data_IF_475077395208
#
_entry.id   IF_475077395208
#
_cell.length_a   1.000
_cell.length_b   1.000
_cell.length_c   1.000
_cell.angle_alpha   90.00
_cell.angle_beta   90.00
_cell.angle_gamma   90.00
#
_symmetry.space_group_name_H-M   'P 1'
#
loop_
_entity.id
_entity.type
_entity.pdbx_description
1 polymer ?
#
# COMPACT_ATOMS: atom_id res chain seq x y z
N UNK A 1 7.02 -22.59 -2.86
CA UNK A 1 7.52 -22.03 -1.50
C UNK A 1 7.87 -20.57 -1.32
N UNK A 2 7.41 -19.95 -0.03
CA UNK A 2 7.89 -18.84 -0.15
C UNK A 2 9.35 -19.03 0.48
N UNK A 3 10.49 -18.43 -0.27
CA UNK A 3 12.39 -18.31 0.51
C UNK A 3 12.23 -16.97 1.33
N UNK A 4 11.71 -17.24 2.99
CA UNK A 4 12.31 -15.92 3.42
C UNK A 4 13.26 -16.42 3.53
N UNK A 5 14.21 -15.10 3.76
CA UNK A 5 15.60 -15.08 4.21
C UNK A 5 15.92 -14.02 5.62
N UNK A 6 16.56 -14.51 6.22
CA UNK A 6 16.75 -13.82 7.58
C UNK A 6 18.08 -12.41 7.10
N UNK A 7 17.22 -11.00 7.76
CA UNK A 7 19.11 -9.88 7.25
C UNK A 7 19.07 -9.15 8.50
N UNK A 8 20.22 -8.71 8.35
CA UNK A 8 20.47 -7.55 8.94
C UNK A 8 20.24 -6.48 9.21
N UNK A 9 18.76 -5.97 10.05
CA UNK A 9 18.23 -4.62 9.82
C UNK A 9 18.73 -3.70 10.14
N UNK A 10 18.79 -2.10 9.55
CA UNK A 10 18.70 -0.95 10.13
C UNK A 10 17.88 -0.57 10.23
N UNK A 11 17.31 -0.04 11.65
CA UNK A 11 16.35 0.78 12.29
C UNK A 11 16.13 1.85 13.18
N UNK A 12 15.31 2.54 13.30
CA UNK A 12 15.19 3.54 14.26
C UNK A 12 15.84 3.05 15.68
N UNK A 13 16.13 4.09 16.56
CA UNK A 13 16.40 3.83 17.95
C UNK A 13 14.80 3.89 17.90
N UNK A 14 14.78 3.01 19.90
CA UNK A 14 13.23 3.51 20.24
C UNK A 14 12.55 4.89 20.38
N UNK A 15 14.09 5.94 20.98
CA UNK A 15 13.78 7.25 20.85
C UNK A 15 13.62 8.24 19.77
N UNK A 16 13.83 7.49 18.83
CA UNK A 16 14.24 7.98 17.48
C UNK A 16 12.88 7.61 16.46
N UNK A 17 12.31 6.67 16.80
CA UNK A 17 11.45 5.68 15.98
C UNK A 17 9.77 6.36 15.34
N UNK A 18 9.24 7.57 16.58
CA UNK A 18 8.82 7.86 16.16
C UNK A 18 9.04 9.30 15.10
N UNK A 19 9.76 10.10 15.18
CA UNK A 19 10.73 11.19 14.33
C UNK A 19 11.45 10.20 13.58
N UNK A 20 11.86 9.55 12.97
CA UNK A 20 12.17 8.66 11.60
C UNK A 20 11.35 8.51 10.83
N UNK A 21 10.42 7.37 11.54
CA UNK A 21 9.20 6.62 10.57
C UNK A 21 8.23 7.82 10.13
N UNK A 22 7.61 7.11 8.70
CA UNK A 22 6.70 8.01 7.93
C UNK A 22 5.27 7.50 8.41
N UNK A 23 4.58 7.99 7.47
CA UNK A 23 2.93 6.89 7.08
C UNK A 23 3.88 6.79 5.60
N UNK A 24 2.86 5.87 5.27
CA UNK A 24 3.56 5.31 3.76
C UNK A 24 3.57 6.01 3.26
N UNK A 25 4.99 6.04 2.74
CA UNK A 25 5.70 7.16 2.07
C UNK A 25 5.13 6.88 0.28
N UNK A 26 4.94 5.82 -0.35
CA UNK A 26 4.01 6.20 -1.53
C UNK A 26 2.74 6.77 -1.48
N UNK A 27 2.40 7.57 -0.23
CA UNK A 27 0.98 8.37 -0.15
C UNK A 27 1.53 9.95 -0.16
N UNK A 28 2.84 9.99 -0.03
CA UNK A 28 3.24 11.18 0.34
C UNK A 28 3.72 12.40 -1.10
N UNK A 29 3.47 13.38 -1.61
CA UNK A 29 3.63 14.08 -2.29
C UNK A 29 4.76 14.58 -2.05
N UNK A 30 5.79 15.00 -3.26
CA UNK A 30 7.12 15.35 -3.27
C UNK A 30 7.60 16.54 -2.09
N UNK A 31 5.97 17.18 -2.51
CA UNK A 31 6.17 18.57 -1.09
C UNK A 31 6.18 18.48 -0.11
N UNK A 32 5.27 17.46 0.82
CA UNK A 32 4.57 16.82 1.75
C UNK A 32 6.39 16.26 2.30
N UNK A 33 7.02 15.37 1.74
CA UNK A 33 8.31 14.55 1.86
C UNK A 33 9.12 15.89 2.16
N UNK A 34 9.26 16.93 1.02
CA UNK A 34 10.29 18.16 1.27
C UNK A 34 10.43 19.10 2.74
N UNK A 35 8.62 19.35 2.76
CA UNK A 35 8.44 19.87 4.19
C UNK A 35 8.95 19.29 5.40
N UNK A 36 8.67 17.55 5.51
CA UNK A 36 8.55 17.08 6.71
C UNK A 36 10.16 17.14 6.70
N UNK A 37 10.83 17.13 5.45
CA UNK A 37 12.48 16.89 5.74
C UNK A 37 12.64 17.99 6.61
N UNK A 38 12.73 18.99 5.82
CA UNK A 38 12.92 20.50 6.75
C UNK A 38 12.51 20.61 8.16
N UNK A 39 11.23 19.73 8.63
CA UNK A 39 10.82 20.00 9.91
C UNK A 39 11.66 18.77 10.41
N UNK A 40 11.86 17.72 10.38
CA UNK A 40 12.50 16.53 10.83
C UNK A 40 14.03 15.98 10.33
N UNK A 41 15.18 16.57 10.67
CA UNK A 41 16.32 16.58 9.49
C UNK A 41 17.00 15.04 10.22
N UNK A 42 16.07 14.32 11.11
CA UNK A 42 16.64 12.97 11.42
C UNK A 42 15.34 11.96 10.68
N UNK A 43 14.73 12.43 9.84
CA UNK A 43 12.97 11.58 9.36
C UNK A 43 13.74 10.55 8.00
N UNK A 44 13.08 9.84 7.96
CA UNK A 44 13.19 8.87 6.63
C UNK A 44 12.67 10.15 5.27
N UNK A 45 11.68 11.07 5.50
CA UNK A 45 12.19 12.13 4.69
C UNK A 45 13.20 12.88 4.14
N UNK A 46 13.79 12.48 5.46
CA UNK A 46 15.45 13.99 5.77
C UNK A 46 16.06 12.97 4.47
N UNK A 47 16.24 11.59 4.59
CA UNK A 47 17.12 10.72 3.87
C UNK A 47 16.32 10.76 2.41
N UNK A 48 15.43 10.68 2.37
CA UNK A 48 14.96 10.80 0.68
C UNK A 48 15.05 11.71 0.01
N UNK A 49 15.36 13.07 0.40
CA UNK A 49 15.58 14.37 0.42
C UNK A 49 17.00 14.08 0.01
N UNK A 50 17.83 13.54 0.78
CA UNK A 50 19.49 13.30 0.49
C UNK A 50 19.69 12.43 -0.45
N UNK A 51 18.92 11.40 -1.01
CA UNK A 51 18.64 10.46 -1.77
C UNK A 51 18.63 11.08 -3.15
N UNK A 52 17.76 11.97 -3.33
CA UNK A 52 17.48 13.00 -4.55
C UNK A 52 18.34 13.59 -4.75
N UNK A 53 19.52 14.44 -4.12
CA UNK A 53 20.45 14.87 -4.23
C UNK A 53 21.64 14.18 -4.22
N UNK A 54 21.54 12.88 -4.36
CA UNK A 54 22.78 12.01 -4.90
C UNK A 54 23.68 11.76 -2.95
N UNK A 55 23.23 12.44 -2.11
CA UNK A 55 23.80 11.99 -0.80
C UNK A 55 22.97 10.99 0.12
N UNK A 56 22.31 10.31 -0.85
CA UNK A 56 21.67 8.96 0.36
C UNK A 56 22.18 8.21 0.91
N UNK A 57 23.36 7.88 1.08
CA UNK A 57 24.30 6.64 1.38
C UNK A 57 24.82 7.32 2.68
N UNK A 58 25.24 8.82 2.84
CA UNK A 58 26.44 9.83 3.57
C UNK A 58 25.32 9.95 4.40
N UNK A 59 23.75 10.82 3.93
CA UNK A 59 23.00 10.65 5.71
C UNK A 59 22.75 9.76 6.15
N UNK A 60 22.35 8.19 5.52
CA UNK A 60 22.10 6.90 6.26
C UNK A 60 23.32 6.83 6.87
N UNK A 61 24.97 7.06 6.46
CA UNK A 61 26.36 6.92 7.61
C UNK A 61 25.55 7.78 8.74
N UNK A 62 25.42 9.21 8.25
CA UNK A 62 25.33 10.12 9.49
C UNK A 62 24.15 9.87 10.41
N UNK A 63 22.80 9.28 10.04
CA UNK A 63 22.11 8.96 10.83
C UNK A 63 22.17 7.50 11.90
N UNK A 64 23.35 6.84 11.35
CA UNK A 64 23.74 5.93 12.32
C UNK A 64 24.83 6.37 13.16
N UNK A 65 25.60 7.37 12.94
CA UNK A 65 26.81 8.02 13.55
C UNK A 65 26.06 8.85 14.60
N UNK A 66 24.72 9.30 14.33
CA UNK A 66 24.37 9.89 15.10
C UNK A 66 22.95 9.67 15.95
N UNK A 67 23.24 8.13 16.27
CA UNK A 67 22.70 6.90 17.09
C UNK A 67 20.79 7.12 16.65
N UNK A 68 20.34 7.54 15.82
CA UNK A 68 19.47 8.04 15.12
C UNK A 68 18.83 6.78 14.63
N UNK A 69 19.88 5.59 14.14
CA UNK A 69 19.52 4.79 13.37
C UNK A 69 20.95 3.73 14.06
N UNK A 70 20.28 2.13 14.02
CA UNK A 70 21.16 1.25 14.54
C UNK A 70 20.96 -0.08 13.68
N UNK A 71 22.16 -0.25 13.25
CA UNK A 71 22.18 -2.14 12.60
C UNK A 71 22.26 -3.08 13.55
N UNK A 72 21.15 -3.93 13.37
CA UNK A 72 21.14 -5.16 14.33
C UNK A 72 22.64 -6.03 13.78
N UNK A 73 23.41 -6.59 14.96
CA UNK A 73 24.33 -7.82 14.85
C UNK A 73 24.50 -8.73 13.66
N UNK A 74 23.27 -9.16 14.04
CA UNK A 74 23.40 -10.57 13.59
C UNK A 74 21.86 -11.00 12.28
N UNK A 75 21.89 -11.86 11.27
CA UNK A 75 20.72 -11.44 10.78
C UNK A 75 19.45 -12.63 11.07
N UNK A 76 18.39 -12.13 11.06
CA UNK A 76 17.44 -12.51 11.71
C UNK A 76 15.93 -11.86 10.91
N UNK A 77 15.19 -12.54 10.87
CA UNK A 77 13.28 -12.09 10.86
C UNK A 77 12.92 -11.17 12.20
N UNK A 78 12.04 -10.26 11.66
CA UNK A 78 11.43 -9.43 12.92
C UNK A 78 9.89 -9.92 12.95
N UNK A 79 8.95 -8.91 13.70
CA UNK A 79 7.76 -9.36 14.22
C UNK A 79 7.38 -8.02 14.34
N UNK A 80 6.26 -7.51 13.48
CA UNK A 80 5.45 -6.38 13.36
C UNK A 80 4.41 -6.45 13.88
N UNK A 81 3.60 -5.48 15.04
CA UNK A 81 2.64 -5.56 15.69
C UNK A 81 1.84 -3.65 15.39
N UNK A 82 0.80 -3.51 14.58
CA UNK A 82 -0.32 -2.42 14.51
C UNK A 82 -1.14 -2.74 15.09
N UNK A 83 -1.32 -1.38 15.99
CA UNK A 83 -3.04 -1.40 16.63
C UNK A 83 -3.24 -0.43 15.90
N UNK A 84 -4.66 0.03 15.63
CA UNK A 84 -5.30 1.17 15.31
C UNK A 84 -6.55 1.14 15.30
N UNK A 85 -7.10 2.08 15.96
CA UNK A 85 -8.84 1.82 15.72
C UNK A 85 -9.34 0.39 16.63
N UNK A 86 -9.05 -0.06 17.51
CA UNK A 86 -9.18 -1.38 18.33
C UNK A 86 -8.72 -2.34 17.58
N UNK A 87 -8.36 -2.63 16.23
CA UNK A 87 -7.67 -3.63 14.91
C UNK A 87 -6.58 -3.84 15.43
N UNK A 88 -5.96 -5.22 15.29
CA UNK A 88 -4.43 -5.79 15.54
C UNK A 88 -4.22 -6.59 14.59
N UNK A 89 -2.46 -6.26 13.65
CA UNK A 89 -2.17 -6.82 12.65
C UNK A 89 -1.01 -6.98 13.08
N UNK A 90 -0.52 -8.11 13.05
CA UNK A 90 0.67 -9.06 13.15
C UNK A 90 1.69 -9.53 12.20
N UNK A 91 2.29 -9.25 11.82
CA UNK A 91 3.27 -9.90 10.40
C UNK A 91 4.82 -9.65 10.71
N UNK A 92 5.24 -10.61 10.00
CA UNK A 92 6.42 -11.01 9.82
C UNK A 92 7.58 -10.43 8.96
N UNK A 93 8.39 -9.44 9.44
CA UNK A 93 9.45 -8.71 8.49
C UNK A 93 10.44 -9.84 8.25
N UNK A 94 11.02 -10.16 6.77
CA UNK A 94 12.09 -10.80 6.22
C UNK A 94 12.73 -10.17 4.96
N UNK A 95 13.98 -10.63 4.86
CA UNK A 95 13.87 -10.83 3.38
C UNK A 95 13.06 -11.53 2.20
N UNK A 96 12.92 -11.44 0.79
CA UNK A 96 12.16 -12.83 -0.16
C UNK A 96 12.93 -12.34 -1.19
N UNK A 97 13.17 -14.01 -1.66
CA UNK A 97 14.07 -13.90 -2.71
C UNK A 97 13.10 -13.13 -3.62
N UNK A 98 14.01 -12.31 -5.02
CA UNK A 98 12.80 -12.32 -6.10
C UNK A 98 12.51 -13.46 -6.90
N UNK A 99 13.17 -14.46 -7.42
CA UNK A 99 12.83 -14.79 -8.18
C UNK A 99 11.29 -15.65 -8.04
N UNK A 100 10.89 -15.45 -6.38
CA UNK A 100 9.65 -16.25 -6.16
C UNK A 100 8.37 -15.12 -6.62
N UNK A 101 8.76 -13.61 -7.21
CA UNK A 101 7.73 -13.04 -7.85
C UNK A 101 7.75 -13.09 -8.81
N UNK A 102 8.37 -14.00 -10.07
CA UNK A 102 8.82 -14.41 -11.09
C UNK A 102 8.41 -15.82 -11.44
N UNK A 103 8.50 -16.40 -10.14
CA UNK A 103 8.19 -17.89 -10.63
C UNK A 103 6.77 -18.36 -10.43
N UNK A 104 5.91 -16.97 -10.00
CA UNK A 104 4.34 -17.27 -9.75
C UNK A 104 3.86 -17.91 -8.61
N UNK A 105 4.61 -17.76 -7.40
CA UNK A 105 4.96 -18.06 -5.49
C UNK A 105 4.63 -17.19 -5.29
N UNK A 106 4.64 -15.75 -5.66
CA UNK A 106 4.18 -14.72 -5.38
C UNK A 106 3.26 -13.55 -6.19
N UNK A 107 2.16 -13.32 -6.28
CA UNK A 107 1.11 -13.14 -7.00
C UNK A 107 0.92 -11.97 -7.20
N UNK A 108 0.83 -11.00 -8.63
CA UNK A 108 0.05 -9.68 -8.43
C UNK A 108 -1.01 -9.79 -8.94
N UNK A 109 -2.09 -8.61 -8.33
CA UNK A 109 -3.05 -8.38 -8.83
C UNK A 109 -3.77 -7.13 -9.12
N UNK A 110 -2.68 -5.95 -9.63
CA UNK A 110 -2.65 -4.76 -10.44
C UNK A 110 -1.38 -5.33 -11.08
N UNK A 111 -1.31 -3.53 -11.95
CA UNK A 111 -0.08 -3.38 -12.35
C UNK A 111 0.64 -2.23 -11.73
N UNK A 112 1.87 -2.26 -11.86
CA UNK A 112 3.11 -0.93 -11.04
C UNK A 112 3.02 -0.24 -12.07
N UNK A 113 3.15 1.12 -11.43
CA UNK A 113 3.32 2.29 -12.68
C UNK A 113 4.91 2.26 -13.21
N UNK A 114 5.20 2.45 -14.42
CA UNK A 114 6.60 2.83 -14.35
C UNK A 114 7.57 3.59 -14.03
N UNK A 115 6.43 4.75 -13.81
CA UNK A 115 7.56 5.96 -13.21
C UNK A 115 7.36 6.38 -12.01
N UNK A 116 6.77 5.49 -11.00
CA UNK A 116 7.35 5.18 -9.67
C UNK A 116 8.34 4.28 -9.44
N UNK A 117 8.39 3.25 -10.47
CA UNK A 117 9.65 1.87 -10.45
C UNK A 117 10.76 2.36 -10.79
N UNK A 118 10.73 3.81 -11.45
CA UNK A 118 12.12 4.06 -11.77
C UNK A 118 12.98 5.06 -10.39
N UNK A 119 11.55 5.96 -9.81
CA UNK A 119 11.98 6.45 -8.67
C UNK A 119 12.62 5.79 -7.67
N UNK A 120 11.90 4.35 -7.10
CA UNK A 120 12.00 3.69 -6.23
C UNK A 120 13.59 2.53 -6.57
N UNK A 121 13.97 2.07 -7.46
CA UNK A 121 14.87 2.23 -7.83
C UNK A 121 15.98 3.10 -7.89
N UNK A 122 16.01 4.51 -7.86
CA UNK A 122 17.16 5.15 -7.61
C UNK A 122 17.10 5.46 -6.44
N UNK A 123 16.05 5.38 -5.57
CA UNK A 123 15.84 5.61 -4.14
C UNK A 123 17.02 4.74 -3.50
N UNK A 124 16.72 2.80 -3.67
CA UNK A 124 17.23 2.25 -3.21
C UNK A 124 19.08 2.53 -4.05
N UNK A 125 18.96 2.41 -5.23
CA UNK A 125 20.34 3.22 -5.49
C UNK A 125 21.17 3.82 -4.67
N UNK A 126 20.84 4.79 -4.72
CA UNK A 126 21.54 6.18 -3.66
C UNK A 126 21.44 5.92 -2.29
N UNK A 127 20.64 5.29 -1.46
CA UNK A 127 20.86 5.22 -0.68
C UNK A 127 21.89 3.38 0.07
N UNK A 128 22.11 3.01 -0.95
CA UNK A 128 22.76 1.45 -0.97
C UNK A 128 21.84 1.07 0.05
N UNK A 129 20.36 0.65 -0.05
CA UNK A 129 19.34 0.48 1.03
C UNK A 129 18.18 -0.02 0.48
N UNK A 130 17.14 -0.97 0.52
CA UNK A 130 15.58 -0.83 0.73
C UNK A 130 15.52 -0.20 2.01
N UNK A 131 14.73 1.23 1.59
CA UNK A 131 14.13 1.89 2.94
C UNK A 131 13.06 1.81 3.25
N UNK A 132 12.14 0.79 2.74
CA UNK A 132 10.81 0.74 2.68
C UNK A 132 10.38 -0.79 2.03
N UNK A 133 8.91 -1.50 2.59
CA UNK A 133 8.97 -3.37 2.47
C UNK A 133 7.81 -2.98 1.89
N UNK A 134 8.08 -3.90 0.97
CA UNK A 134 7.06 -4.96 -0.07
C UNK A 134 5.84 -5.37 0.69
N UNK A 135 5.01 -5.39 0.86
CA UNK A 135 4.00 -5.98 1.61
C UNK A 135 3.18 -6.86 0.95
N UNK A 136 2.87 -8.28 1.48
CA UNK A 136 2.78 -9.69 1.03
C UNK A 136 1.60 -9.81 2.00
N UNK A 137 0.55 -10.55 1.09
CA UNK A 137 -0.40 -11.14 2.09
C UNK A 137 -0.45 -12.53 1.75
N UNK A 138 -0.69 -13.62 2.82
CA UNK A 138 -0.51 -14.97 2.68
C UNK A 138 -1.58 -15.69 3.43
N UNK A 139 -1.79 -16.92 3.02
CA UNK A 139 -2.67 -17.73 3.81
C UNK A 139 -1.94 -18.16 5.23
N UNK A 140 -2.44 -18.13 6.40
CA UNK A 140 -1.67 -18.35 7.60
C UNK A 140 -2.40 -20.02 8.59
N UNK A 141 -2.18 -20.70 8.43
CA UNK A 141 -1.62 -21.44 9.33
C UNK A 141 -1.77 -21.91 10.46
N UNK A 142 -2.07 -22.85 11.25
CA UNK A 142 -1.79 -22.81 12.82
C UNK A 142 -0.51 -23.07 13.48
N UNK A 143 0.37 -23.21 13.11
CA UNK A 143 1.81 -23.38 12.98
C UNK A 143 2.38 -21.80 13.24
N UNK A 144 1.90 -21.30 11.72
CA UNK A 144 2.68 -19.94 11.25
C UNK A 144 1.75 -19.09 12.56
N UNK A 145 0.91 -19.08 12.34
CA UNK A 145 -0.14 -18.86 13.84
C UNK A 145 0.32 -18.45 15.56
N UNK A 146 0.17 -19.70 15.49
CA UNK A 146 1.23 -20.63 17.25
C UNK A 146 2.78 -19.61 16.99
N UNK A 147 3.28 -19.73 16.31
CA UNK A 147 5.08 -18.85 16.03
C UNK A 147 5.27 -17.67 16.46
N UNK A 148 3.81 -17.02 15.42
CA UNK A 148 3.51 -15.06 16.10
C UNK A 148 3.43 -15.09 17.21
N UNK A 149 2.32 -15.85 17.84
CA UNK A 149 1.67 -15.65 19.12
C UNK A 149 3.17 -15.71 20.53
N UNK A 150 4.16 -16.97 20.00
CA UNK A 150 5.10 -16.61 21.07
C UNK A 150 6.44 -15.65 20.43
N UNK A 151 6.47 -15.53 19.26
CA UNK A 151 7.35 -14.31 19.42
C UNK A 151 6.73 -13.04 19.79
N UNK A 152 5.37 -12.69 19.37
CA UNK A 152 4.91 -11.17 20.38
C UNK A 152 4.97 -11.06 21.84
N UNK A 153 4.90 -12.18 22.62
CA UNK A 153 5.03 -12.68 23.86
C UNK A 153 6.34 -12.57 24.62
N UNK A 154 7.92 -12.27 23.74
CA UNK A 154 8.67 -11.85 23.88
C UNK A 154 9.15 -10.70 24.47
N UNK A 155 10.17 -10.36 24.66
CA UNK A 155 10.26 -8.89 24.71
C UNK A 155 10.09 -8.23 23.33
N UNK A 156 9.94 -6.99 23.62
CA UNK A 156 10.05 -6.16 21.75
C UNK A 156 11.41 -5.17 22.22
N UNK A 157 12.11 -4.90 20.99
CA UNK A 157 13.14 -4.48 20.27
C UNK A 157 12.57 -3.19 20.90
N UNK A 158 11.54 -2.40 20.75
CA UNK A 158 10.60 -0.64 20.77
C UNK A 158 9.41 -1.38 20.48
N UNK A 159 8.54 -0.09 21.33
CA UNK A 159 6.98 0.00 20.88
C UNK A 159 7.10 1.46 20.78
N UNK A 160 6.40 2.00 19.75
CA UNK A 160 6.51 3.64 19.17
C UNK A 160 4.30 3.51 19.14
N UNK A 161 4.27 4.80 19.60
CA UNK A 161 3.11 6.08 19.52
C UNK A 161 3.01 6.98 17.81
N UNK A 162 2.55 6.59 17.26
CA UNK A 162 2.98 7.48 15.69
C UNK A 162 1.87 9.03 15.74
N UNK A 163 1.95 9.80 14.58
CA UNK A 163 1.32 10.98 15.23
C UNK A 163 -0.56 10.59 14.65
N UNK A 164 -0.81 9.65 13.58
CA UNK A 164 -2.16 9.30 13.65
C UNK A 164 -2.89 8.16 14.22
N UNK A 165 -1.74 7.95 15.94
CA UNK A 165 -2.94 7.02 16.64
C UNK A 165 -2.44 5.69 16.80
N UNK A 166 -2.04 5.46 16.06
CA UNK A 166 -1.37 3.97 15.71
C UNK A 166 -0.09 2.89 16.44
N UNK A 167 -0.27 2.54 16.99
CA UNK A 167 1.08 1.85 17.60
C UNK A 167 1.46 0.87 16.88
N UNK A 168 3.00 1.02 16.92
CA UNK A 168 3.14 -0.03 16.19
C UNK A 168 4.66 -0.85 17.79
N UNK A 169 4.76 -2.09 17.55
CA UNK A 169 5.38 -3.11 18.35
C UNK A 169 6.19 -3.57 17.66
N UNK A 170 7.84 -4.08 17.73
CA UNK A 170 8.97 -4.70 16.98
C UNK A 170 9.41 -5.85 17.76
N UNK A 171 9.88 -6.91 17.47
CA UNK A 171 10.35 -7.92 18.04
C UNK A 171 11.52 -7.77 17.26
N UNK A 172 12.51 -8.79 17.75
CA UNK A 172 13.71 -9.65 17.14
C UNK A 172 13.22 -11.15 17.10
N UNK A 173 12.88 -11.69 16.14
CA UNK A 173 12.51 -12.68 15.37
C UNK A 173 13.35 -14.21 16.38
N UNK A 174 13.10 -14.47 17.34
CA UNK A 174 14.47 -15.71 18.32
C UNK A 174 14.06 -16.95 17.43
N UNK A 175 12.54 -17.04 16.98
CA UNK A 175 12.22 -18.70 16.31
C UNK A 175 12.70 -18.07 14.53
N UNK A 176 13.79 -17.65 13.99
CA UNK A 176 13.89 -17.53 12.77
C UNK A 176 13.93 -18.86 12.28
N UNK A 177 14.48 -19.84 12.49
CA UNK A 177 14.46 -21.44 11.64
C UNK A 177 13.33 -21.56 11.79
N UNK A 178 12.35 -21.68 13.33
CA UNK A 178 11.13 -22.28 12.64
C UNK A 178 10.09 -21.18 12.16
N UNK A 179 10.58 -20.14 12.29
CA UNK A 179 9.35 -19.71 10.99
C UNK A 179 10.16 -19.79 9.99
N UNK A 180 11.10 -19.78 9.16
CA UNK A 180 11.77 -20.20 7.78
C UNK A 180 10.94 -21.54 7.65
N UNK A 181 11.09 -22.70 8.27
CA UNK A 181 10.42 -23.86 7.74
C UNK A 181 8.94 -23.38 7.72
N UNK A 182 8.68 -23.75 8.61
CA UNK A 182 7.17 -23.23 8.61
C UNK A 182 6.86 -22.12 7.35
N UNK A 183 7.54 -21.15 6.92
CA UNK A 183 7.00 -20.45 5.82
C UNK A 183 7.58 -21.39 4.22
N UNK A 184 8.31 -22.31 4.42
CA UNK A 184 8.44 -23.13 3.44
C UNK A 184 7.12 -24.30 2.85
N UNK A 185 6.35 -24.02 4.12
CA UNK A 185 5.28 -24.56 3.52
C UNK A 185 3.93 -24.02 2.72
N UNK A 186 4.16 -22.68 3.13
CA UNK A 186 3.27 -21.54 2.24
C UNK A 186 3.75 -21.45 0.96
N UNK A 187 2.66 -21.89 -0.06
CA UNK A 187 2.59 -22.38 -1.49
C UNK A 187 2.14 -20.90 -2.30
N UNK A 188 1.86 -20.02 -2.17
CA UNK A 188 1.72 -18.82 -2.45
C UNK A 188 1.12 -17.70 -1.39
N UNK A 189 1.77 -16.08 -1.53
CA UNK A 189 1.48 -15.33 -1.21
C UNK A 189 1.20 -14.03 -2.41
N UNK A 190 0.50 -13.05 -2.11
CA UNK A 190 -0.16 -11.71 -3.16
C UNK A 190 0.98 -10.05 -2.64
N UNK A 191 1.46 -9.88 -3.62
CA UNK A 191 1.74 -8.24 -3.47
C UNK A 191 0.20 -7.55 -2.98
N UNK A 192 0.42 -7.08 -1.76
CA UNK A 192 -0.58 -6.10 -1.50
C UNK A 192 -0.05 -4.33 -1.91
N UNK A 193 0.72 -4.34 -1.74
CA UNK A 193 1.68 -2.79 -1.57
C UNK A 193 3.21 -3.05 -1.93
N UNK A 194 3.86 -2.02 -2.95
CA UNK A 194 5.37 -2.52 -3.24
C UNK A 194 5.35 -2.90 -4.74
N UNK A 195 4.05 -2.85 -5.59
CA UNK A 195 4.30 -3.40 -6.80
C UNK A 195 5.52 -2.47 -7.62
N UNK A 196 5.54 -1.33 -7.52
CA UNK A 196 6.36 -0.86 -7.88
C UNK A 196 8.08 -1.03 -7.93
N UNK A 197 8.30 -1.43 -6.13
CA UNK A 197 9.86 -2.25 -5.87
C UNK A 197 9.91 -3.59 -6.65
N UNK A 198 9.23 -3.99 -7.73
CA UNK A 198 9.34 -5.61 -8.02
C UNK A 198 10.22 -5.68 -9.09
N UNK A 199 10.60 -4.36 -10.03
CA UNK A 199 10.67 -4.05 -10.91
C UNK A 199 12.16 -4.30 -11.50
N UNK A 200 12.59 -4.61 -12.20
CA UNK A 200 14.52 -4.97 -12.84
C UNK A 200 15.07 -5.54 -11.11
N UNK A 201 14.08 -6.70 -10.86
CA UNK A 201 15.16 -7.30 -9.80
C UNK A 201 15.89 -8.95 -10.36
N UNK A 202 17.15 -8.83 -9.80
CA UNK A 202 18.10 -9.87 -10.13
C UNK A 202 17.26 -11.04 -9.29
N UNK A 203 17.36 -12.13 -9.74
CA UNK A 203 16.82 -13.58 -9.21
C UNK A 203 17.13 -13.76 -7.78
N UNK A 204 18.24 -13.67 -7.55
CA UNK A 204 18.59 -13.72 -5.92
C UNK A 204 18.69 -12.76 -5.11
N UNK A 205 18.51 -11.31 -5.72
CA UNK A 205 18.34 -10.37 -4.45
C UNK A 205 17.45 -10.61 -3.64
N UNK A 206 17.50 -9.86 -2.51
CA UNK A 206 16.82 -10.18 -1.34
C UNK A 206 15.55 -8.66 -1.71
N UNK A 207 14.62 -9.10 -1.47
CA UNK A 207 13.41 -7.76 -1.31
C UNK A 207 12.80 -7.93 0.26
N UNK A 208 13.10 -7.16 0.77
CA UNK A 208 12.48 -6.51 1.85
C UNK A 208 11.02 -6.65 1.85
N UNK A 209 10.38 -7.60 2.93
CA UNK A 209 9.22 -7.78 3.12
C UNK A 209 8.66 -7.83 4.31
N UNK A 210 7.09 -7.73 4.33
CA UNK A 210 6.35 -7.77 5.17
C UNK A 210 5.06 -8.66 5.15
N UNK A 211 5.26 -9.75 5.41
CA UNK A 211 4.15 -10.73 5.19
C UNK A 211 3.21 -10.41 6.37
N UNK A 212 1.55 -10.42 6.05
CA UNK A 212 0.23 -10.33 6.97
C UNK A 212 -0.30 -11.47 6.63
N UNK A 213 -1.03 -11.95 7.43
CA UNK A 213 -2.43 -12.93 7.47
C UNK A 213 -3.01 -12.41 6.49
N UNK A 214 -3.70 -12.99 5.74
CA UNK A 214 -4.73 -12.43 4.84
C UNK A 214 -6.32 -12.20 5.53
N UNK A 215 -6.11 -12.72 6.65
CA UNK A 215 -7.74 -12.32 7.82
C UNK A 215 -7.30 -11.12 7.98
N UNK A 216 -6.15 -10.83 8.76
CA UNK A 216 -6.01 -9.78 9.22
C UNK A 216 -5.69 -8.35 8.11
N UNK A 217 -5.64 -8.79 6.77
CA UNK A 217 -5.84 -7.64 5.73
C UNK A 217 -7.70 -7.05 5.09
N UNK A 218 -7.67 -5.92 5.10
CA UNK A 218 -8.61 -5.39 4.25
C UNK A 218 -7.98 -4.32 2.89
N UNK A 219 -9.07 -4.92 2.23
CA UNK A 219 -9.02 -4.62 0.96
C UNK A 219 -9.96 -3.23 0.84
N UNK A 220 -9.44 -2.41 -0.09
CA UNK A 220 -10.55 -1.08 -0.70
C UNK A 220 -10.06 -0.74 -2.38
N UNK A 221 -11.44 -0.47 -2.75
CA UNK A 221 -11.20 0.03 -3.92
C UNK A 221 -10.94 1.88 -3.68
N UNK A 222 -9.53 2.43 -4.39
CA UNK A 222 -9.28 3.48 -4.64
C UNK A 222 -10.38 4.47 -5.41
N UNK A 223 -10.63 5.56 -4.71
CA UNK A 223 -11.77 6.65 -5.40
C UNK A 223 -11.35 6.72 -7.00
N UNK A 224 -12.70 6.83 -7.96
CA UNK A 224 -12.17 7.47 -9.04
C UNK A 224 -12.51 8.98 -9.17
N UNK A 225 -11.53 9.57 -9.58
CA UNK A 225 -11.39 10.98 -9.54
C UNK A 225 -11.58 11.39 -11.32
N UNK A 226 -12.58 12.45 -11.61
CA UNK A 226 -13.15 12.68 -12.98
C UNK A 226 -12.80 14.02 -13.33
N UNK A 227 -12.23 14.55 -14.23
CA UNK A 227 -11.66 15.94 -14.54
C UNK A 227 -13.03 16.83 -14.96
N UNK A 228 -12.80 17.99 -14.91
CA UNK A 228 -13.85 18.62 -15.20
C UNK A 228 -14.15 18.84 -16.40
N UNK A 229 -13.21 18.68 -16.75
CA UNK A 229 -13.16 18.88 -19.12
C UNK A 229 -14.38 17.56 -19.10
N UNK A 230 -14.05 16.68 -18.46
CA UNK A 230 -15.32 15.43 -18.88
C UNK A 230 -16.65 15.21 -18.13
N UNK A 231 -16.80 16.64 -16.55
CA UNK A 231 -17.74 16.94 -16.04
C UNK A 231 -19.17 16.74 -16.74
N UNK A 232 -19.15 17.47 -17.35
CA UNK A 232 -20.64 17.43 -18.24
C UNK A 232 -21.17 16.47 -18.53
N UNK A 233 -20.52 15.50 -19.52
CA UNK A 233 -21.25 14.20 -19.91
C UNK A 233 -21.43 13.40 -18.42
N UNK A 234 -20.70 13.24 -17.40
CA UNK A 234 -20.75 12.66 -16.71
C UNK A 234 -21.82 13.43 -15.60
N UNK A 235 -22.13 14.91 -15.30
CA UNK A 235 -23.27 14.79 -14.61
C UNK A 235 -24.95 15.01 -15.24
N UNK A 236 -25.29 14.85 -16.78
CA UNK A 236 -25.41 14.62 -17.35
C UNK A 236 -26.32 13.03 -17.14
N UNK A 237 -25.32 12.42 -17.27
CA UNK A 237 -25.28 10.89 -16.90
C UNK A 237 -25.92 10.55 -15.54
N UNK A 238 -25.78 11.13 -14.79
CA UNK A 238 -25.62 11.11 -13.19
C UNK A 238 -27.59 11.86 -12.92
N UNK A 239 -27.95 12.88 -13.75
CA UNK A 239 -29.05 12.93 -13.72
C UNK A 239 -29.88 12.27 -14.28
N UNK A 240 -29.80 11.28 -14.86
CA UNK A 240 -30.75 10.48 -15.63
C UNK A 240 -30.80 8.90 -15.01
N UNK A 241 -29.86 8.85 -13.91
CA UNK A 241 -29.55 7.98 -13.76
C UNK A 241 -28.99 6.80 -12.44
N UNK A 242 -28.74 8.02 -11.46
CA UNK A 242 -28.74 8.24 -9.86
C UNK A 242 -29.32 8.75 -9.29
N UNK A 243 -29.42 8.01 -7.98
CA UNK A 243 -30.63 9.05 -7.07
C UNK A 243 -29.56 9.81 -6.02
N UNK A 244 -30.30 10.51 -5.15
CA UNK A 244 -29.58 11.50 -4.10
C UNK A 244 -29.03 10.93 -3.06
N UNK A 245 -28.42 10.98 -2.15
CA UNK A 245 -28.34 10.35 -0.61
C UNK A 245 -27.21 11.26 0.26
N UNK A 246 -28.66 11.68 1.09
CA UNK A 246 -28.67 12.43 2.32
C UNK A 246 -27.39 12.04 2.86
N UNK A 247 -27.22 10.90 3.51
CA UNK A 247 -25.95 10.14 4.34
C UNK A 247 -25.03 9.39 3.69
N UNK A 248 -23.96 9.99 2.81
CA UNK A 248 -23.16 9.26 2.40
C UNK A 248 -22.19 8.20 3.39
N UNK A 249 -22.20 7.17 3.14
CA UNK A 249 -21.66 6.11 3.24
C UNK A 249 -20.69 5.17 2.20
N UNK A 250 -20.39 4.16 3.04
CA UNK A 250 -20.02 3.18 1.98
C UNK A 250 -21.46 2.32 1.17
N UNK A 251 -21.06 2.45 -0.19
CA UNK A 251 -22.32 1.81 -1.27
C UNK A 251 -22.16 0.54 -0.89
N UNK A 252 -23.51 -0.35 -1.52
CA UNK A 252 -23.75 -1.60 -1.27
C UNK A 252 -22.96 -2.24 -2.35
N UNK A 253 -23.09 -3.37 -2.27
CA UNK A 253 -21.96 -3.98 -3.60
C UNK A 253 -23.05 -4.01 -4.73
N UNK A 254 -22.06 -3.97 -5.70
CA UNK A 254 -23.13 -3.63 -7.51
C UNK A 254 -23.40 -2.18 -7.74
N UNK A 255 -23.29 -0.99 -6.03
CA UNK A 255 -23.56 0.51 -6.66
C UNK A 255 -22.27 0.86 -6.57
N UNK A 256 -22.42 2.48 -6.90
CA UNK A 256 -21.12 3.57 -6.54
C UNK A 256 -21.72 4.71 -6.18
N UNK A 257 -21.14 5.56 -5.52
CA UNK A 257 -21.63 7.00 -5.17
C UNK A 257 -20.68 7.58 -5.45
N UNK A 258 -21.14 9.02 -6.24
CA UNK A 258 -20.69 10.01 -6.70
C UNK A 258 -20.91 11.30 -6.08
N UNK A 259 -19.87 12.08 -5.42
CA UNK A 259 -19.64 13.31 -5.02
C UNK A 259 -19.74 13.94 -6.49
N UNK A 260 -20.49 15.21 -6.51
CA UNK A 260 -20.43 16.25 -7.16
C UNK A 260 -20.54 17.24 -6.75
N UNK A 261 -20.31 18.45 -7.31
CA UNK A 261 -20.58 19.99 -6.57
C UNK A 261 -22.02 20.40 -7.39
N UNK A 262 -22.84 20.51 -6.25
CA UNK A 262 -24.09 21.28 -6.99
C UNK A 262 -24.46 22.89 -6.45
N UNK A 263 -24.79 23.59 -7.34
CA UNK A 263 -24.61 25.07 -6.69
C UNK A 263 -23.60 25.29 -5.18
N UNK A 264 -21.96 24.85 -5.82
CA UNK A 264 -20.96 25.34 -4.62
C UNK A 264 -21.23 24.32 -3.73
N UNK A 265 -21.91 23.32 -3.50
CA UNK A 265 -21.81 22.40 -2.39
C UNK A 265 -21.61 21.28 -2.79
N UNK A 266 -21.04 20.05 -1.99
CA UNK A 266 -21.26 18.40 -2.34
C UNK A 266 -22.54 18.11 -2.17
N UNK A 267 -22.66 17.36 -2.97
CA UNK A 267 -23.94 16.58 -3.47
C UNK A 267 -23.57 15.27 -3.59
N UNK A 268 -23.92 13.92 -2.98
CA UNK A 268 -23.65 12.45 -3.40
C UNK A 268 -24.95 11.99 -4.15
N UNK A 269 -24.46 11.34 -5.27
CA UNK A 269 -25.48 10.37 -5.60
C UNK A 269 -25.20 9.03 -6.13
N UNK A 270 -26.24 8.26 -5.64
CA UNK A 270 -26.11 6.92 -5.85
C UNK A 270 -26.48 6.46 -7.32
N UNK A 271 -25.99 5.44 -7.74
CA UNK A 271 -26.02 4.77 -8.89
C UNK A 271 -25.97 3.20 -8.88
N UNK A 272 -26.52 2.39 -9.98
CA UNK A 272 -25.60 0.96 -9.98
C UNK A 272 -25.05 0.92 -10.87
N UNK A 273 -24.44 0.04 -10.72
CA UNK A 273 -22.85 -0.59 -11.95
C UNK A 273 -23.85 -1.43 -12.69
N UNK A 274 -23.53 -1.00 -14.32
CA UNK A 274 -23.69 -2.24 -15.32
C UNK A 274 -23.37 -3.62 -14.62
N UNK A 275 -24.26 -4.45 -15.43
CA UNK A 275 -23.38 -5.65 -15.34
C UNK A 275 -22.35 -5.83 -15.65
N UNK A 276 -21.53 -7.15 -15.79
CA UNK A 276 -20.13 -7.50 -16.74
C UNK A 276 -20.61 -7.33 -18.01
N UNK A 277 -20.35 -7.14 -18.91
CA UNK A 277 -20.16 -8.06 -20.03
C UNK A 277 -20.29 -8.83 -20.42
N UNK A 278 -20.64 -9.87 -21.45
CA UNK A 278 -20.72 -10.92 -21.84
C UNK A 278 -19.22 -11.79 -22.14
N UNK A 279 -18.80 -12.53 -21.29
CA UNK A 279 -17.44 -13.08 -21.27
C UNK A 279 -16.50 -12.24 -21.11
N UNK A 280 -16.60 -10.99 -20.35
CA UNK A 280 -15.86 -10.24 -19.10
C UNK A 280 -14.92 -10.94 -18.59
N UNK A 281 -13.34 -10.98 -18.54
CA UNK A 281 -12.50 -10.90 -17.80
C UNK A 281 -12.83 -11.28 -16.12
N UNK A 282 -12.28 -11.73 -15.08
CA UNK A 282 -12.12 -11.07 -13.67
C UNK A 282 -12.35 -9.87 -13.46
N UNK A 283 -11.11 -9.07 -13.99
CA UNK A 283 -10.61 -7.61 -14.11
C UNK A 283 -11.99 -6.94 -14.51
N UNK A 284 -12.81 -7.18 -14.94
CA UNK A 284 -13.52 -6.77 -15.97
C UNK A 284 -14.63 -6.42 -15.00
N UNK A 285 -14.71 -7.56 -14.77
CA UNK A 285 -16.43 -8.25 -13.78
C UNK A 285 -16.30 -8.02 -12.16
N UNK A 286 -15.11 -6.96 -12.09
CA UNK A 286 -15.26 -6.42 -10.53
C UNK A 286 -15.94 -5.32 -10.85
N UNK A 287 -16.28 -4.59 -9.37
CA UNK A 287 -16.79 -3.27 -9.23
C UNK A 287 -16.13 -2.23 -10.34
N UNK A 288 -14.66 -2.07 -9.86
CA UNK A 288 -13.76 -1.28 -11.22
C UNK A 288 -13.68 -1.11 -11.79
N UNK A 289 -13.47 -2.50 -12.48
CA UNK A 289 -13.59 -2.88 -14.17
C UNK A 289 -15.34 -2.53 -14.65
N UNK A 290 -16.32 -2.74 -14.17
CA UNK A 290 -17.40 -2.46 -14.37
C UNK A 290 -17.58 -0.81 -14.23
N UNK A 291 -17.32 -0.08 -13.31
CA UNK A 291 -16.82 1.48 -13.07
C UNK A 291 -16.77 2.01 -14.61
N UNK A 292 -15.02 1.31 -14.37
CA UNK A 292 -14.15 1.51 -15.95
C UNK A 292 -15.11 1.38 -17.25
N UNK A 293 -15.75 0.10 -17.20
CA UNK A 293 -16.49 0.31 -18.94
C UNK A 293 -17.53 1.45 -18.84
N UNK A 294 -18.44 1.60 -17.82
CA UNK A 294 -19.24 2.55 -17.33
C UNK A 294 -18.97 4.36 -17.81
N UNK A 295 -17.01 4.69 -17.39
CA UNK A 295 -16.72 5.72 -17.66
C UNK A 295 -16.84 5.79 -19.00
N UNK A 296 -16.11 4.40 -19.93
CA UNK A 296 -15.70 4.31 -20.86
C UNK A 296 -16.87 4.72 -21.80
N UNK A 297 -18.03 4.08 -21.88
CA UNK A 297 -19.09 4.49 -22.06
C UNK A 297 -19.67 5.85 -22.45
N UNK A 298 -19.78 6.69 -21.43
CA UNK A 298 -20.45 7.68 -20.84
C UNK A 298 -18.82 9.20 -21.21
N UNK A 299 -17.95 8.70 -20.95
CA UNK A 299 -17.21 9.81 -21.27
C UNK A 299 -16.16 9.55 -22.37
N UNK A 300 -16.12 8.30 -23.39
CA UNK A 300 -15.84 7.99 -24.26
C UNK A 300 -13.83 7.80 -24.12
N UNK A 301 -14.13 6.99 -25.16
CA UNK A 301 -11.98 6.11 -24.77
C UNK A 301 -11.22 6.98 -24.13
N UNK A 302 -10.78 8.15 -24.69
CA UNK A 302 -9.85 9.02 -24.55
C UNK A 302 -9.90 9.38 -22.88
N UNK A 303 -11.03 9.59 -22.49
CA UNK A 303 -11.53 10.30 -21.40
C UNK A 303 -11.32 9.52 -20.01
N UNK A 304 -10.50 8.29 -19.90
CA UNK A 304 -10.21 7.62 -18.88
C UNK A 304 -9.17 7.97 -18.80
N UNK A 305 -8.35 8.97 -19.26
CA UNK A 305 -6.93 9.96 -19.71
C UNK A 305 -7.37 10.65 -18.29
N UNK A 306 -9.11 11.02 -18.37
CA UNK A 306 -9.40 12.52 -17.69
C UNK A 306 -9.86 11.53 -16.22
N UNK A 307 -9.27 11.06 -15.79
CA UNK A 307 -10.21 9.73 -14.83
C UNK A 307 -8.97 9.20 -14.11
N UNK A 308 -9.01 9.47 -12.43
CA UNK A 308 -7.45 8.96 -11.93
C UNK A 308 -7.73 8.28 -10.67
N UNK A 309 -7.28 7.09 -10.21
CA UNK A 309 -6.95 6.46 -8.85
C UNK A 309 -6.69 7.72 -7.72
N UNK A 310 -7.21 7.88 -6.74
CA UNK A 310 -6.68 8.21 -5.40
C UNK A 310 -6.53 7.59 -4.75
N UNK A 311 -5.56 7.06 -4.52
CA UNK A 311 -5.07 5.71 -3.31
C UNK A 311 -4.58 6.65 -2.10
N UNK A 312 -5.81 5.24 -1.12
CA UNK A 312 -5.48 5.51 0.32
C UNK A 312 -6.87 6.64 0.90
N UNK A 313 -7.23 7.08 0.32
CA UNK A 313 -8.84 8.39 0.55
C UNK A 313 -10.08 7.51 0.17
N UNK A 314 -10.39 7.73 1.26
CA UNK A 314 -12.35 6.95 1.19
C UNK A 314 -13.44 7.54 2.17
N UNK A 315 -12.29 8.74 3.12
CA UNK A 315 -13.26 9.44 4.07
C UNK A 315 -13.67 10.64 3.26
N UNK A 316 -14.99 10.93 3.65
CA UNK A 316 -16.09 11.67 3.27
C UNK A 316 -15.65 13.23 2.66
N UNK A 317 -14.95 13.64 4.20
CA UNK A 317 -14.82 14.83 4.05
C UNK A 317 -13.19 15.75 3.45
N UNK A 318 -12.20 14.23 3.11
CA UNK A 318 -11.03 14.45 2.45
C UNK A 318 -11.60 14.65 0.91
N UNK A 319 -12.42 13.49 0.71
CA UNK A 319 -12.96 13.22 -0.62
C UNK A 319 -13.82 14.48 -1.52
N UNK A 320 -14.70 15.35 -0.21
CA UNK A 320 -15.28 16.51 -0.77
C UNK A 320 -14.50 17.97 -0.92
N UNK A 321 -13.23 17.53 0.03
CA UNK A 321 -12.18 18.60 -0.58
C UNK A 321 -11.19 18.59 -1.61
N UNK A 322 -11.04 17.50 -2.13
CA UNK A 322 -10.50 17.56 -3.53
C UNK A 322 -11.54 17.83 -4.23
N UNK A 323 -12.86 18.02 -3.99
CA UNK A 323 -13.59 18.98 -5.23
C UNK A 323 -13.63 20.20 -5.15
N UNK A 324 -13.31 20.88 -3.79
CA UNK A 324 -13.07 22.30 -3.33
C UNK A 324 -12.07 22.71 -3.80
N UNK A 325 -11.28 22.16 -4.30
CA UNK A 325 -9.80 22.29 -4.81
C UNK A 325 -10.00 22.86 -6.60
N UNK A 326 -10.94 22.41 -7.17
CA UNK A 326 -11.33 22.74 -8.20
C UNK A 326 -10.74 22.26 -9.19
N UNK A 327 -9.48 21.02 -9.28
CA UNK A 327 -8.41 20.33 -9.74
C UNK A 327 -9.80 19.44 -10.42
N UNK A 328 -10.63 18.66 -9.62
CA UNK A 328 -11.51 17.48 -10.34
C UNK A 328 -13.15 18.16 -10.10
N UNK A 329 -13.73 17.21 -11.30
CA UNK A 329 -15.39 18.15 -11.52
C UNK A 329 -15.96 16.69 -10.74
N UNK A 330 -15.50 15.32 -10.10
CA UNK A 330 -16.53 14.48 -9.46
C UNK A 330 -15.26 13.12 -8.32
N UNK A 331 -16.19 12.67 -7.66
CA UNK A 331 -15.07 11.91 -6.91
C UNK A 331 -16.22 10.55 -6.66
N UNK A 332 -15.78 9.22 -7.37
CA UNK A 332 -16.63 8.36 -7.28
C UNK A 332 -15.74 7.24 -6.48
N UNK A 333 -16.92 6.50 -5.23
CA UNK A 333 -16.32 5.29 -4.56
C UNK A 333 -17.27 4.10 -4.68
N UNK A 334 -16.55 2.81 -4.65
CA UNK A 334 -16.81 1.88 -4.55
C UNK A 334 -16.82 1.21 -3.17
N UNK A 335 -17.72 -0.08 -2.97
CA UNK A 335 -17.65 -0.62 -1.87
C UNK A 335 -16.70 -1.31 -1.70
N UNK A 336 -16.19 -1.62 -0.83
CA UNK A 336 -14.71 -2.17 -0.33
C UNK A 336 -15.05 -4.13 -0.89
N UNK A 337 -14.00 -4.38 -1.66
CA UNK A 337 -13.96 -5.44 -2.30
C UNK A 337 -13.53 -6.55 -1.50
N UNK A 338 -13.97 -7.76 -1.21
CA UNK A 338 -13.49 -8.84 -0.94
C UNK A 338 -11.56 -9.39 -0.90
N UNK A 339 -11.11 -9.43 0.12
CA UNK A 339 -9.64 -9.81 -0.33
C UNK A 339 -9.47 -11.39 -1.33
N UNK A 340 -10.27 -11.73 -0.88
CA UNK A 340 -10.70 -12.77 -1.60
C UNK A 340 -10.46 -12.94 -3.87
N UNK A 341 -11.56 -11.76 -3.52
CA UNK A 341 -11.81 -11.39 -4.97
C UNK A 341 -10.45 -11.06 -6.28
N UNK A 342 -9.43 -9.97 -5.01
CA UNK A 342 -8.21 -9.72 -5.34
C UNK A 342 -7.30 -11.10 -5.76
N UNK A 343 -7.31 -11.99 -4.57
CA UNK A 343 -6.59 -13.28 -4.69
C UNK A 343 -6.58 -13.90 -6.07
N UNK A 344 -8.31 -14.12 -6.17
CA UNK A 344 -8.55 -14.97 -7.48
C UNK A 344 -8.08 -14.34 -8.81
N UNK A 345 -8.35 -13.29 -9.06
CA UNK A 345 -7.57 -12.13 -10.16
C UNK A 345 -6.23 -12.78 -10.08
N UNK A 346 -5.28 -12.86 -8.75
CA UNK A 346 -3.81 -12.67 -8.98
C UNK A 346 -3.09 -14.39 -9.31
N UNK A 347 -4.25 -14.75 -9.07
CA UNK A 347 -4.39 -16.46 -8.91
C UNK A 347 -4.91 -17.04 -10.63
N UNK A 348 -5.52 -16.52 -11.76
CA UNK A 348 -6.02 -16.03 -12.59
C UNK A 348 -4.82 -15.48 -13.73
N UNK A 349 -4.13 -14.83 -13.09
CA UNK A 349 -2.68 -13.80 -14.00
C UNK A 349 -3.58 -12.65 -14.14
N UNK A 350 -4.92 -12.62 -13.96
CA UNK A 350 -5.47 -11.13 -14.65
C UNK A 350 -4.77 -10.16 -13.34
N UNK A 351 -4.20 -8.65 -13.91
CA UNK A 351 -4.30 -7.60 -13.22
C UNK A 351 -5.13 -6.20 -13.68
N UNK A 352 -5.36 -5.60 -11.99
CA UNK A 352 -6.19 -4.56 -12.59
C UNK A 352 -5.41 -3.62 -12.71
N UNK A 353 -5.79 -2.41 -13.34
CA UNK A 353 -5.16 -0.85 -13.18
C UNK A 353 -4.05 -0.82 -12.30
N UNK A 354 -2.98 0.11 -12.11
CA UNK A 354 -1.82 0.53 -11.62
C UNK A 354 -3.00 0.98 -10.65
N UNK A 355 -3.04 1.26 -9.24
CA UNK A 355 -3.40 2.59 -8.14
C UNK A 355 -4.82 1.54 -7.81
N UNK A 356 -5.40 1.12 -8.35
CA UNK A 356 -7.21 0.65 -8.04
C UNK A 356 -6.94 0.44 -7.00
N UNK A 357 -6.35 -0.48 -6.18
CA UNK A 357 -6.85 -0.80 -4.75
C UNK A 357 -5.12 -0.35 -3.74
N UNK A 358 -5.96 -0.76 -2.65
CA UNK A 358 -4.69 0.25 -1.35
C UNK A 358 -5.55 -1.26 -0.14
N UNK A 359 -4.24 -1.15 0.86
CA UNK A 359 -4.95 -2.19 2.06
C UNK A 359 -4.63 -1.63 3.19
N UNK A 360 -4.84 -2.04 4.21
CA UNK A 360 -4.91 -1.84 4.99
C UNK A 360 -4.28 -3.19 6.35
N UNK A 361 -3.75 -3.13 7.37
CA UNK A 361 -2.59 -1.66 7.86
C UNK A 361 -2.09 -1.25 6.70
N UNK A 362 -2.29 0.17 7.19
CA UNK A 362 -1.01 1.02 6.20
C UNK A 362 -0.04 0.60 7.27
N UNK A 363 1.44 0.07 6.78
CA UNK A 363 2.86 0.16 7.53
C UNK A 363 3.54 1.30 7.80
N UNK A 364 3.91 1.74 8.56
CA UNK A 364 5.29 2.77 8.25
C UNK A 364 6.48 2.59 7.78
N UNK A 365 6.85 3.54 6.62
CA UNK A 365 7.68 3.54 5.87
C UNK A 365 9.11 3.84 6.77
N UNK A 366 10.06 3.49 6.98
CA UNK A 366 11.60 3.32 7.64
C UNK A 366 11.55 2.51 9.05
N UNK A 367 10.19 2.08 9.12
CA UNK A 367 10.83 0.92 10.52
C UNK A 367 11.58 -0.01 10.30
N UNK A 368 12.16 -0.55 9.35
CA UNK A 368 13.06 -1.41 8.78
C UNK A 368 13.80 -0.99 7.44
N UNK A 369 15.36 -1.05 7.59
CA UNK A 369 16.16 -0.72 6.37
C UNK A 369 16.80 -2.00 5.97
N UNK A 370 17.10 -2.04 4.36
CA UNK A 370 17.81 -3.57 4.83
C UNK A 370 19.23 -3.03 3.41
N UNK A 371 20.00 -3.05 3.84
CA UNK A 371 21.44 -2.85 2.88
C UNK A 371 21.49 -4.19 1.88
N UNK A 372 21.37 -3.69 1.03
CA UNK A 372 22.38 -4.17 -0.09
C UNK A 372 23.94 -5.00 0.28
N UNK A 373 24.18 -5.89 0.66
CA UNK A 373 25.34 -6.21 1.12
C UNK A 373 26.49 -6.25 -0.29
#
# INVERSE_FOLDING_TARGET
>A
VIPILPFRATRPTAAKAREFSLERMEHLSADQILETAGRLPLSLAALVQAAMAGEGAAKLASLRADKALLQEPEPTVYMHRQVKGGRKHCGLVAGVRADAFTNGVIRAHRHARGEDAAQWRLLTERCAAQVDSVILGFEANEVITDLFEREVNDRPLFHVVAGDGATHTLWSGRRAADLTTAFAEVRSAYVLEGHHRLQNLQPNDPVLCMLLPLNEVFARWSPRLVRPSADAAWHAWLQSNAEMVAEPGMPAAGFADACVLRDGAPAWMRFRLPPPPLGATLADATESGRLDALLRAVLGADSLAAASHQPGEDRVMQLQALLAGGAWGSVIVLPHPPVRELTLLADAGERLPAGSTWFEPRVRSGLWLHHHG
#
